data_IF_438275598857
#
_entry.id   IF_438275598857
#
_cell.length_a   1.000
_cell.length_b   1.000
_cell.length_c   1.000
_cell.angle_alpha   90.00
_cell.angle_beta   90.00
_cell.angle_gamma   90.00
#
_symmetry.space_group_name_H-M   'P 1'
#
loop_
_entity.id
_entity.type
_entity.pdbx_description
1 polymer ?
#
# COMPACT_ATOMS: atom_id res chain seq x y z
N UNK A 1 20.02 11.97 23.60
CA UNK A 1 19.08 12.15 22.38
C UNK A 1 17.66 13.48 22.23
N UNK A 2 17.11 13.38 23.36
CA UNK A 2 16.10 14.30 24.15
C UNK A 2 17.09 15.89 23.38
N UNK A 3 17.81 16.16 24.09
CA UNK A 3 18.85 17.55 24.12
C UNK A 3 19.06 17.88 22.97
N UNK A 4 19.42 17.14 22.20
CA UNK A 4 20.07 17.54 20.21
C UNK A 4 17.94 17.79 19.66
N UNK A 5 17.31 16.61 19.62
CA UNK A 5 16.19 17.06 19.11
C UNK A 5 15.33 17.97 19.99
N UNK A 6 15.20 19.31 20.86
CA UNK A 6 15.02 20.34 21.53
C UNK A 6 15.90 21.12 20.60
N UNK A 7 17.14 21.25 20.28
CA UNK A 7 18.33 22.04 19.90
C UNK A 7 17.97 22.21 18.59
N UNK A 8 17.65 21.03 17.72
CA UNK A 8 17.16 21.03 16.59
C UNK A 8 15.84 21.78 15.93
N UNK A 9 14.70 21.27 16.98
CA UNK A 9 13.64 21.98 16.95
C UNK A 9 13.46 24.00 16.89
N UNK A 10 14.44 24.43 18.39
CA UNK A 10 14.39 25.71 18.52
C UNK A 10 15.03 26.18 17.16
N UNK A 11 16.04 25.68 16.22
CA UNK A 11 16.59 25.90 15.38
C UNK A 11 15.40 26.08 13.88
N UNK A 12 14.72 25.26 13.68
CA UNK A 12 13.72 24.92 12.93
C UNK A 12 12.28 25.70 13.32
N UNK A 13 11.95 25.63 14.31
CA UNK A 13 11.07 26.82 14.64
C UNK A 13 10.49 28.13 14.66
N UNK A 14 11.54 28.99 13.66
CA UNK A 14 11.32 29.87 13.27
C UNK A 14 11.09 29.57 11.48
N UNK A 15 11.76 28.69 11.20
CA UNK A 15 11.69 28.43 9.55
C UNK A 15 10.70 27.32 8.95
N UNK A 16 9.75 26.62 9.87
CA UNK A 16 9.16 25.78 9.98
C UNK A 16 7.91 25.65 10.71
N UNK A 17 6.88 25.72 9.92
CA UNK A 17 5.51 26.04 10.91
C UNK A 17 4.80 24.69 10.96
N UNK A 18 4.58 24.40 11.88
CA UNK A 18 3.78 22.06 12.14
C UNK A 18 3.14 22.94 13.12
N UNK A 19 1.64 22.16 12.40
CA UNK A 19 0.79 21.91 13.21
C UNK A 19 -0.35 20.92 13.17
N UNK A 20 -0.72 20.11 13.82
CA UNK A 20 -0.88 18.64 14.32
C UNK A 20 -2.90 18.91 13.72
N UNK A 21 -3.26 17.99 12.72
CA UNK A 21 -4.72 18.17 12.51
C UNK A 21 -5.82 17.61 13.62
N UNK A 22 -5.25 17.32 14.28
CA UNK A 22 -5.90 17.30 15.93
C UNK A 22 -5.83 18.59 16.78
N UNK A 23 -4.88 19.36 16.29
CA UNK A 23 -4.92 21.43 16.51
C UNK A 23 -5.54 22.27 15.80
N UNK A 24 -6.14 21.88 14.79
CA UNK A 24 -6.79 22.71 13.94
C UNK A 24 -8.03 22.29 12.79
N UNK A 25 -8.08 20.84 13.09
CA UNK A 25 -9.33 20.52 12.40
C UNK A 25 -10.18 19.48 13.64
N UNK A 26 -10.78 19.88 14.14
CA UNK A 26 -11.38 19.25 15.94
C UNK A 26 -13.05 18.61 14.87
N UNK A 27 -13.37 18.86 13.98
CA UNK A 27 -14.61 17.80 13.43
C UNK A 27 -14.33 16.96 12.36
N UNK A 28 -12.64 16.80 12.23
CA UNK A 28 -12.32 15.43 11.10
C UNK A 28 -12.50 14.07 12.26
N UNK A 29 -13.26 13.33 10.99
CA UNK A 29 -13.50 11.86 12.01
C UNK A 29 -12.06 11.25 12.43
N UNK A 30 -12.64 9.98 12.82
CA UNK A 30 -11.19 9.47 13.22
C UNK A 30 -10.65 8.38 12.29
N UNK A 31 -9.37 8.48 12.38
CA UNK A 31 -8.70 7.60 11.09
C UNK A 31 -8.25 5.59 12.17
N UNK A 32 -8.98 5.21 11.53
CA UNK A 32 -8.40 3.69 12.26
C UNK A 32 -7.37 2.76 11.19
N UNK A 33 -6.32 2.31 11.66
CA UNK A 33 -5.14 1.60 10.53
C UNK A 33 -5.24 0.04 11.44
N UNK A 34 -5.52 -0.96 10.74
CA UNK A 34 -5.63 -1.87 11.25
C UNK A 34 -5.13 -3.04 10.10
N UNK A 35 -4.14 -3.91 10.26
CA UNK A 35 -3.57 -5.05 10.38
C UNK A 35 -4.34 -6.45 9.35
N UNK A 36 -4.54 -6.05 8.22
CA UNK A 36 -5.34 -7.62 7.76
C UNK A 36 -4.47 -9.11 7.04
N UNK A 37 -4.51 -9.96 8.14
CA UNK A 37 -3.64 -10.99 7.79
C UNK A 37 -4.07 -11.74 6.45
N UNK A 38 -3.51 -12.01 5.21
CA UNK A 38 -4.14 -12.86 4.09
C UNK A 38 -2.96 -14.18 3.72
N UNK A 39 -3.31 -15.11 4.43
CA UNK A 39 -2.93 -16.49 4.31
C UNK A 39 -2.34 -16.72 2.50
N UNK A 40 -1.38 -17.66 2.12
CA UNK A 40 -0.86 -17.48 1.11
C UNK A 40 -1.44 -18.98 0.34
N UNK A 41 -1.76 -19.28 -0.63
CA UNK A 41 -2.42 -20.72 -1.31
C UNK A 41 -1.61 -21.99 -0.85
N UNK A 42 -1.81 -22.52 -1.31
CA UNK A 42 -0.59 -23.60 -1.19
C UNK A 42 0.29 -24.27 -1.99
N UNK A 43 0.21 -23.58 -3.07
CA UNK A 43 0.76 -23.11 -4.79
C UNK A 43 1.56 -22.03 -4.63
N UNK A 44 0.67 -20.74 -4.19
CA UNK A 44 1.54 -19.61 -4.12
C UNK A 44 2.67 -19.54 -2.89
N UNK A 45 2.27 -20.48 -1.91
CA UNK A 45 3.48 -20.70 -1.05
C UNK A 45 4.59 -21.63 -1.17
N UNK A 46 3.81 -22.59 -2.07
CA UNK A 46 5.32 -23.28 -2.53
C UNK A 46 6.33 -22.66 -3.89
N UNK A 47 6.06 -21.49 -4.74
CA UNK A 47 6.29 -20.83 -5.32
C UNK A 47 7.54 -19.70 -4.56
N UNK A 48 6.92 -19.38 -3.65
CA UNK A 48 7.41 -18.13 -2.81
C UNK A 48 8.90 -18.96 -1.64
N UNK A 49 8.44 -20.42 -1.04
CA UNK A 49 9.60 -21.09 -0.50
C UNK A 49 10.61 -21.46 -1.87
N UNK A 50 10.31 -21.74 -2.68
CA UNK A 50 10.99 -21.90 -3.60
C UNK A 50 11.81 -20.81 -3.98
N UNK A 51 11.18 -19.69 -4.58
CA UNK A 51 12.23 -18.66 -5.10
C UNK A 51 13.20 -18.54 -3.52
N UNK A 52 12.47 -17.90 -2.50
CA UNK A 52 13.38 -17.81 -1.03
C UNK A 52 14.57 -18.12 -1.14
N UNK A 53 14.05 -19.78 -1.55
CA UNK A 53 15.55 -20.64 -1.38
C UNK A 53 16.69 -19.93 -2.48
N UNK A 54 16.07 -20.17 -3.79
CA UNK A 54 17.14 -19.76 -5.27
C UNK A 54 17.61 -18.51 -4.87
N UNK A 55 16.64 -17.57 -4.42
CA UNK A 55 17.37 -16.18 -4.39
C UNK A 55 18.33 -15.53 -3.01
N UNK A 56 17.88 -16.43 -1.89
CA UNK A 56 19.06 -17.17 -0.93
C UNK A 56 20.37 -17.36 -1.75
N UNK A 57 20.72 -18.33 -2.11
CA UNK A 57 21.76 -19.26 -2.45
C UNK A 57 22.32 -18.59 -4.37
N UNK A 58 21.57 -17.83 -4.71
CA UNK A 58 22.07 -16.87 -5.53
C UNK A 58 22.84 -15.86 -4.92
N UNK A 59 22.12 -15.04 -4.21
CA UNK A 59 22.75 -13.98 -3.19
C UNK A 59 23.84 -14.10 -2.74
N UNK A 60 24.23 -15.57 -1.64
CA UNK A 60 24.96 -15.84 -0.96
C UNK A 60 26.23 -16.31 -2.21
N UNK A 61 26.20 -16.80 -3.53
CA UNK A 61 27.43 -16.93 -4.17
C UNK A 61 27.71 -15.49 -4.77
N UNK A 62 26.73 -14.85 -5.12
CA UNK A 62 27.82 -13.99 -5.34
C UNK A 62 28.37 -12.84 -4.31
N UNK A 63 27.82 -12.78 -3.37
CA UNK A 63 28.66 -12.38 -2.00
C UNK A 63 30.22 -12.87 -1.94
N UNK A 64 30.22 -14.13 -1.99
CA UNK A 64 31.10 -14.97 -1.74
C UNK A 64 32.37 -14.71 -2.98
N UNK A 65 31.89 -13.96 -4.42
CA UNK A 65 32.74 -14.15 -5.38
C UNK A 65 32.93 -12.38 -5.56
N UNK A 66 31.98 -11.64 -5.19
CA UNK A 66 32.23 -10.27 -5.49
C UNK A 66 32.11 -8.72 -4.29
N UNK A 67 31.74 -9.81 -3.19
CA UNK A 67 31.64 -8.92 -2.10
C UNK A 67 30.41 -8.25 -2.05
N UNK A 68 29.79 -7.58 -0.31
CA UNK A 68 28.81 -7.52 -0.51
C UNK A 68 28.07 -6.12 -0.90
N UNK A 69 28.81 -5.43 -1.44
CA UNK A 69 28.67 -4.29 -2.13
C UNK A 69 28.02 -4.24 -3.47
N UNK A 70 28.62 -5.29 -4.21
CA UNK A 70 28.30 -5.76 -5.30
C UNK A 70 27.27 -6.66 -5.88
N UNK A 71 26.61 -6.90 -4.63
CA UNK A 71 25.59 -7.79 -4.40
C UNK A 71 24.04 -6.94 -4.26
N UNK A 72 24.05 -5.83 -3.96
CA UNK A 72 23.28 -4.87 -3.58
C UNK A 72 22.00 -5.11 -4.44
N UNK A 73 22.26 -4.79 -6.01
CA UNK A 73 21.40 -4.83 -6.90
C UNK A 73 20.16 -6.46 -7.23
N UNK A 74 21.39 -7.59 -6.65
CA UNK A 74 20.61 -8.79 -6.72
C UNK A 74 19.97 -8.61 -5.34
N UNK A 75 20.08 -8.42 -4.03
CA UNK A 75 19.11 -8.79 -3.01
C UNK A 75 18.24 -7.67 -3.12
N UNK A 76 17.85 -6.35 -3.76
CA UNK A 76 17.11 -6.04 -4.17
C UNK A 76 15.77 -6.72 -5.37
N UNK A 77 16.48 -6.94 -6.59
CA UNK A 77 15.94 -7.73 -7.22
C UNK A 77 14.85 -9.30 -6.52
N UNK A 78 15.72 -10.17 -5.80
CA UNK A 78 14.93 -11.03 -4.84
C UNK A 78 13.99 -10.27 -4.16
N UNK A 79 14.37 -9.19 -3.61
CA UNK A 79 13.37 -8.63 -2.34
C UNK A 79 11.75 -8.02 -3.37
N UNK A 80 11.66 -7.82 -4.30
CA UNK A 80 10.70 -7.24 -4.91
C UNK A 80 10.21 -8.75 -5.80
N UNK A 81 11.12 -9.67 -6.57
CA UNK A 81 10.33 -10.87 -7.24
C UNK A 81 9.60 -11.27 -5.60
N UNK A 82 9.69 -11.79 -4.56
CA UNK A 82 9.41 -12.07 -3.27
C UNK A 82 8.11 -11.57 -3.02
N UNK A 83 8.45 -9.73 -3.07
CA UNK A 83 7.25 -8.90 -2.81
C UNK A 83 6.04 -9.44 -3.62
N UNK A 84 6.10 -9.59 -5.12
CA UNK A 84 5.50 -9.44 -6.46
C UNK A 84 4.56 -11.21 -6.29
N UNK A 85 5.55 -12.45 -5.67
CA UNK A 85 4.36 -13.21 -5.49
C UNK A 85 3.83 -13.22 -4.37
N UNK A 86 4.20 -12.72 -3.45
CA UNK A 86 3.07 -11.93 -2.16
C UNK A 86 1.72 -11.57 -2.34
N UNK A 87 1.72 -10.55 -3.62
CA UNK A 87 1.06 -10.14 -3.97
C UNK A 87 0.33 -10.88 -5.25
N UNK A 88 0.49 -11.56 -6.44
CA UNK A 88 -0.05 -12.25 -7.28
C UNK A 88 1.25 -12.98 -7.70
N UNK A 89 0.97 -14.54 -8.11
CA UNK A 89 2.02 -15.22 -8.79
C UNK A 89 2.24 -14.72 -10.14
N UNK A 90 1.48 -14.26 -10.87
CA UNK A 90 0.96 -13.86 -12.35
C UNK A 90 1.99 -13.02 -12.71
N UNK A 91 2.41 -11.60 -11.42
CA UNK A 91 3.58 -10.79 -11.40
C UNK A 91 5.20 -11.65 -12.22
N UNK A 92 4.80 -12.96 -11.47
CA UNK A 92 6.25 -13.42 -11.86
C UNK A 92 6.15 -14.24 -13.02
N UNK A 93 4.81 -14.31 -13.57
CA UNK A 93 4.79 -15.55 -14.84
C UNK A 93 4.67 -16.51 -14.48
N UNK A 94 3.46 -16.91 -13.27
CA UNK A 94 3.19 -18.14 -12.99
C UNK A 94 1.89 -18.07 -12.82
N UNK A 95 0.84 -19.08 -13.15
CA UNK A 95 -1.09 -18.47 -13.01
C UNK A 95 -1.66 -19.36 -11.97
N UNK A 96 -1.09 -19.71 -11.07
CA UNK A 96 -1.53 -19.91 -9.46
C UNK A 96 -2.28 -19.01 -8.91
N UNK A 97 -3.76 -19.25 -8.32
CA UNK A 97 -4.16 -18.45 -7.50
C UNK A 97 -3.33 -17.33 -6.46
N UNK A 98 -4.05 -16.20 -6.34
CA UNK A 98 -3.92 -15.23 -4.73
C UNK A 98 -4.26 -14.93 -3.58
N UNK A 99 -4.13 -15.89 -2.58
CA UNK A 99 -5.20 -15.85 -1.28
C UNK A 99 -5.11 -14.23 -0.82
N UNK A 100 -4.15 -13.82 -1.27
CA UNK A 100 -3.90 -11.72 -0.83
C UNK A 100 -4.71 -10.96 -1.90
N UNK A 101 -5.42 -11.58 -3.16
CA UNK A 101 -6.67 -11.22 -3.40
C UNK A 101 -7.71 -11.86 -3.33
N UNK A 102 -8.02 -13.10 -3.08
CA UNK A 102 -9.19 -13.68 -2.04
C UNK A 102 -9.56 -12.80 -0.82
N UNK A 103 -8.35 -12.43 -0.40
CA UNK A 103 -8.77 -11.57 1.07
C UNK A 103 -9.40 -10.20 0.80
N UNK A 104 -8.65 -9.76 -0.20
CA UNK A 104 -8.75 -8.43 -0.89
C UNK A 104 -10.57 -8.28 -1.37
N UNK A 105 -11.09 -9.48 -2.00
CA UNK A 105 -12.26 -9.58 -2.49
C UNK A 105 -13.72 -9.61 -1.51
N UNK A 106 -13.09 -10.72 -0.40
CA UNK A 106 -14.15 -10.87 1.11
C UNK A 106 -13.76 -9.32 1.74
N UNK A 107 -13.03 -8.89 1.54
CA UNK A 107 -13.24 -7.40 2.49
C UNK A 107 -13.81 -6.62 1.40
N UNK A 108 -14.14 -6.32 0.35
CA UNK A 108 -14.27 -5.89 -0.70
C UNK A 108 -15.87 -5.87 -1.12
N UNK A 109 -16.19 -7.06 -1.36
CA UNK A 109 -17.36 -7.18 -1.44
C UNK A 109 -18.59 -6.93 -0.93
N UNK A 110 -18.38 -7.06 0.52
CA UNK A 110 -19.35 -6.81 1.86
C UNK A 110 -19.80 -4.64 1.75
N UNK A 111 -17.99 -4.44 1.45
CA UNK A 111 -18.48 -2.81 1.48
C UNK A 111 -19.17 -2.02 -0.25
N UNK A 112 -18.95 -2.72 -1.35
CA UNK A 112 -19.42 -2.66 -2.34
C UNK A 112 -20.98 -3.13 -2.58
N UNK A 113 -21.67 -3.84 -1.49
CA UNK A 113 -23.13 -4.02 -1.52
C UNK A 113 -23.83 -3.07 -0.52
N UNK A 114 -22.67 -2.82 0.60
CA UNK A 114 -23.34 -1.86 1.31
C UNK A 114 -23.23 0.05 0.63
N UNK A 115 -22.85 -0.18 -1.00
CA UNK A 115 -22.85 1.39 -1.33
C UNK A 115 -21.71 2.21 -1.12
N UNK A 116 -20.67 1.35 -0.34
CA UNK A 116 -19.25 2.24 -0.08
C UNK A 116 -18.28 2.53 -1.09
N UNK A 117 -17.39 3.42 -1.29
CA UNK A 117 -16.29 3.74 -2.19
C UNK A 117 -15.14 3.12 -1.24
N UNK A 118 -14.43 2.45 -2.55
CA UNK A 118 -12.97 2.07 -1.88
C UNK A 118 -11.58 2.52 -2.24
N UNK A 119 -10.99 2.85 -1.62
CA UNK A 119 -9.45 3.22 -2.44
C UNK A 119 -8.38 1.95 -2.27
N UNK A 120 -7.73 0.95 -3.31
CA UNK A 120 -7.01 0.47 -3.21
C UNK A 120 -5.59 0.60 -3.91
N UNK A 121 -4.61 0.75 -2.37
CA UNK A 121 -3.16 1.15 -3.52
C UNK A 121 -2.15 -0.24 -3.31
N UNK A 122 -1.59 -0.19 -4.51
CA UNK A 122 -0.42 -0.71 -4.83
C UNK A 122 0.89 -0.52 -4.85
N UNK A 123 1.94 -0.64 -4.89
CA UNK A 123 3.22 -0.50 -5.59
C UNK A 123 3.24 -1.14 -7.34
N UNK A 124 2.44 -2.00 -7.45
CA UNK A 124 3.07 -2.61 -8.25
C UNK A 124 1.75 -2.16 -9.61
N UNK A 125 1.79 -1.38 -10.76
CA UNK A 125 0.72 -0.80 -11.54
C UNK A 125 0.60 -2.28 -12.12
N UNK A 126 1.13 -3.14 -12.75
CA UNK A 126 0.38 -4.70 -13.03
C UNK A 126 -0.19 -5.37 -12.08
N UNK A 127 -0.10 -5.27 -10.60
CA UNK A 127 -1.37 -5.77 -9.81
C UNK A 127 -2.39 -4.71 -9.85
N UNK A 128 -2.46 -3.71 -9.80
CA UNK A 128 -3.75 -2.67 -9.89
C UNK A 128 -4.37 -3.39 -11.97
N UNK A 129 -3.72 -3.58 -12.51
CA UNK A 129 -4.23 -3.89 -13.80
C UNK A 129 -4.75 -5.17 -13.43
N UNK A 130 -4.58 -6.13 -12.72
CA UNK A 130 -4.62 -7.79 -12.50
C UNK A 130 -6.09 -7.37 -11.80
N UNK A 131 -5.99 -6.35 -10.72
CA UNK A 131 -7.10 -6.07 -9.96
C UNK A 131 -8.61 -5.75 -10.48
N UNK A 132 -8.36 -4.64 -11.39
CA UNK A 132 -9.10 -4.22 -12.53
C UNK A 132 -10.10 -5.14 -13.03
N UNK A 133 -9.06 -6.00 -14.10
CA UNK A 133 -9.80 -7.23 -14.28
C UNK A 133 -10.95 -8.24 -13.53
N UNK A 134 -10.16 -8.65 -12.27
CA UNK A 134 -11.12 -9.22 -11.27
C UNK A 134 -12.36 -8.41 -10.66
N UNK A 135 -12.08 -7.43 -10.64
CA UNK A 135 -13.51 -6.65 -10.53
C UNK A 135 -14.31 -6.48 -11.69
N UNK A 136 -13.61 -5.96 -12.72
CA UNK A 136 -14.48 -6.13 -14.39
C UNK A 136 -15.55 -7.46 -14.42
N UNK A 137 -14.63 -8.61 -13.84
CA UNK A 137 -15.73 -10.25 -13.36
C UNK A 137 -16.62 -10.30 -12.48
N UNK A 138 -16.31 -9.51 -11.83
CA UNK A 138 -17.00 -9.39 -10.47
C UNK A 138 -18.58 -8.10 -10.35
N UNK A 139 -18.39 -7.03 -11.93
CA UNK A 139 -19.21 -6.25 -12.12
C UNK A 139 -19.09 -5.22 -11.28
N UNK A 140 -17.58 -4.89 -10.54
CA UNK A 140 -17.54 -4.49 -9.37
C UNK A 140 -16.86 -2.29 -10.59
N UNK A 141 -18.02 -1.85 -10.71
CA UNK A 141 -16.96 -0.54 -11.25
C UNK A 141 -15.79 -0.21 -10.51
N UNK A 142 -14.92 0.21 -11.35
CA UNK A 142 -13.63 0.76 -11.00
C UNK A 142 -13.09 1.78 -12.06
N UNK A 143 -12.58 2.86 -11.10
CA UNK A 143 -11.33 3.80 -11.56
C UNK A 143 -10.07 3.70 -11.20
N UNK A 144 -9.11 3.76 -12.18
CA UNK A 144 -7.64 3.80 -11.88
C UNK A 144 -6.67 4.90 -12.15
N UNK A 145 -5.95 5.62 -11.33
CA UNK A 145 -4.66 6.59 -11.56
C UNK A 145 -3.18 5.85 -11.01
N UNK A 146 -2.83 5.74 -12.14
CA UNK A 146 -1.50 5.67 -12.06
C UNK A 146 0.19 6.85 -12.03
N UNK A 147 1.27 6.41 -12.64
CA UNK A 147 1.84 7.59 -13.17
C UNK A 147 1.90 7.95 -14.43
N UNK A 148 1.24 7.09 -15.32
CA UNK A 148 0.68 7.50 -16.42
C UNK A 148 0.52 7.64 -17.01
N UNK A 149 -1.28 7.94 -16.14
CA UNK A 149 -2.39 9.05 -16.46
C UNK A 149 -2.03 9.93 -16.64
N UNK A 150 -2.57 10.62 -17.70
CA UNK A 150 -2.55 12.23 -18.03
C UNK A 150 -3.43 13.07 -17.38
N UNK A 151 -5.07 12.83 -17.56
CA UNK A 151 -5.87 13.54 -16.86
C UNK A 151 -6.47 13.14 -16.10
N UNK A 152 -5.19 13.53 -14.86
CA UNK A 152 -5.73 13.07 -13.24
C UNK A 152 -6.58 13.24 -12.53
N UNK A 153 -7.33 14.79 -13.52
CA UNK A 153 -7.77 15.41 -12.23
C UNK A 153 -9.58 14.69 -13.02
N UNK A 154 -9.69 14.72 -13.84
CA UNK A 154 -10.93 14.22 -14.53
C UNK A 154 -11.32 12.76 -13.83
N UNK A 155 -10.34 11.83 -13.63
CA UNK A 155 -10.37 10.72 -13.46
C UNK A 155 -10.86 10.59 -11.35
N UNK A 156 -10.57 11.47 -10.98
CA UNK A 156 -10.96 12.02 -9.64
C UNK A 156 -11.63 12.77 -9.77
N UNK A 157 -12.41 13.49 -10.50
CA UNK A 157 -13.48 14.41 -10.29
C UNK A 157 -14.93 13.44 -10.62
N UNK A 158 -14.45 12.07 -11.58
CA UNK A 158 -15.42 11.41 -11.97
C UNK A 158 -15.71 10.38 -10.96
N UNK A 159 -14.62 9.85 -10.14
CA UNK A 159 -14.89 9.09 -8.49
C UNK A 159 -15.46 9.77 -7.99
N UNK A 160 -15.07 11.33 -7.90
CA UNK A 160 -16.19 11.95 -6.46
C UNK A 160 -17.35 12.30 -6.68
N UNK A 161 -17.73 12.28 -8.19
CA UNK A 161 -18.92 12.63 -8.40
C UNK A 161 -19.72 11.14 -9.12
N UNK A 162 -19.74 10.29 -8.58
CA UNK A 162 -20.34 9.07 -9.29
C UNK A 162 -20.78 8.86 -7.77
N UNK A 163 -22.28 8.82 -7.70
CA UNK A 163 -22.89 8.36 -6.33
C UNK A 163 -22.61 6.43 -6.27
N UNK A 164 -22.91 5.96 -7.14
CA UNK A 164 -22.48 4.32 -6.99
C UNK A 164 -21.44 3.78 -6.48
N UNK A 165 -21.19 2.39 -5.25
CA UNK A 165 -20.41 1.90 -5.13
C UNK A 165 -19.04 1.74 -5.95
N UNK A 166 -17.83 2.11 -5.74
CA UNK A 166 -16.89 1.86 -6.71
C UNK A 166 -15.43 1.49 -5.89
N UNK A 167 -14.52 1.01 -6.87
CA UNK A 167 -13.12 0.82 -6.65
C UNK A 167 -12.29 1.94 -7.17
N UNK A 168 -11.48 2.67 -6.25
CA UNK A 168 -10.14 3.33 -6.73
C UNK A 168 -8.83 3.03 -6.59
N UNK A 169 -8.48 2.11 -8.08
CA UNK A 169 -7.18 1.36 -7.66
C UNK A 169 -6.66 2.82 -8.39
N UNK A 170 -5.08 2.97 -6.82
CA UNK A 170 -3.97 3.83 -6.86
C UNK A 170 -2.70 3.44 -6.99
N UNK A 171 -2.00 3.86 -7.64
CA UNK A 171 -0.49 3.20 -7.61
C UNK A 171 -0.04 4.61 -6.55
N UNK A 172 0.57 3.68 -5.20
CA UNK A 172 1.39 4.66 -4.61
C UNK A 172 2.35 5.01 -4.54
N UNK A 173 3.22 5.56 -6.06
CA UNK A 173 3.63 6.75 -6.97
C UNK A 173 2.27 7.41 -7.22
N UNK A 174 1.48 7.60 -7.62
CA UNK A 174 0.20 8.72 -8.27
C UNK A 174 0.13 9.47 -6.90
N UNK A 175 -0.36 8.09 -5.73
CA UNK A 175 -0.61 8.88 -4.58
C UNK A 175 -0.13 10.34 -4.18
N UNK A 176 1.43 10.66 -4.39
CA UNK A 176 2.42 11.75 -3.84
C UNK A 176 1.64 13.09 -4.47
N UNK A 177 0.51 13.23 -5.25
CA UNK A 177 0.56 14.28 -5.91
C UNK A 177 -0.90 15.49 -5.49
N UNK A 178 -1.00 14.85 -4.21
CA UNK A 178 -2.11 15.93 -3.31
C UNK A 178 -3.59 15.91 -3.81
N UNK A 179 -3.40 14.51 -4.12
CA UNK A 179 -5.38 14.27 -4.64
C UNK A 179 -5.86 14.65 -3.27
N UNK A 180 -7.62 14.67 -3.80
CA UNK A 180 -8.63 14.84 -2.54
C UNK A 180 -9.30 13.82 -3.29
N UNK A 181 -9.55 12.98 -1.73
CA UNK A 181 -10.41 12.01 -2.16
C UNK A 181 -11.03 11.62 -1.52
N UNK A 182 -11.99 12.65 -0.67
CA UNK A 182 -12.98 12.86 0.68
C UNK A 182 -14.28 11.75 0.60
N UNK A 183 -14.64 11.47 -0.95
CA UNK A 183 -16.19 10.87 -0.75
C UNK A 183 -15.45 9.05 -0.64
N UNK A 184 -14.79 9.12 -0.36
CA UNK A 184 -13.73 7.35 0.04
C UNK A 184 -13.92 6.89 1.62
N UNK A 185 -14.26 6.27 2.06
CA UNK A 185 -14.46 5.97 3.95
C UNK A 185 -13.04 4.95 4.36
N UNK A 186 -13.01 4.13 3.22
CA UNK A 186 -11.60 2.87 3.39
C UNK A 186 -10.72 3.02 2.26
N UNK A 187 -9.77 2.44 2.76
CA UNK A 187 -8.79 2.05 2.07
C UNK A 187 -7.85 1.19 2.63
N UNK A 188 -7.60 0.52 1.23
CA UNK A 188 -6.57 -1.16 1.54
C UNK A 188 -5.22 -0.73 0.90
N UNK A 189 -4.17 -0.73 1.51
CA UNK A 189 -3.03 -0.78 1.34
C UNK A 189 -2.57 -2.40 0.81
N UNK A 190 -2.84 -2.88 -0.29
CA UNK A 190 -2.71 -4.06 -1.04
C UNK A 190 -1.49 -4.76 -0.98
N UNK A 191 -0.13 -3.68 -0.86
CA UNK A 191 1.68 -4.25 -0.13
C UNK A 191 1.90 -3.01 0.36
N UNK A 192 2.48 -3.79 1.25
CA UNK A 192 3.44 -3.19 2.30
C UNK A 192 4.50 -2.45 1.95
N UNK A 193 5.21 -0.88 2.47
CA UNK A 193 5.84 -0.14 1.31
C UNK A 193 7.00 -0.02 2.77
N UNK A 194 8.12 0.29 2.29
CA UNK A 194 9.31 0.34 3.34
C UNK A 194 9.20 1.46 4.43
N UNK A 195 8.70 2.96 3.55
CA UNK A 195 8.45 3.93 4.67
C UNK A 195 7.25 3.78 4.88
N UNK A 196 6.93 4.24 6.18
CA UNK A 196 5.49 4.16 6.82
C UNK A 196 4.81 5.92 6.40
N UNK A 197 5.58 6.94 6.15
CA UNK A 197 5.25 7.99 5.70
C UNK A 197 4.56 8.20 4.57
N UNK A 198 4.97 7.06 3.46
CA UNK A 198 4.53 7.12 2.02
C UNK A 198 3.05 6.26 2.56
N UNK A 199 2.50 5.56 3.07
CA UNK A 199 1.43 5.21 3.71
C UNK A 199 0.50 6.24 4.36
N UNK A 200 1.33 6.72 5.17
CA UNK A 200 0.28 7.87 6.06
C UNK A 200 0.03 8.66 5.23
N UNK A 201 0.70 9.05 4.26
CA UNK A 201 0.49 9.92 3.34
C UNK A 201 -0.72 10.04 2.26
N UNK A 202 -0.78 8.28 1.57
CA UNK A 202 -1.96 8.26 1.23
C UNK A 202 -3.34 8.07 2.01
N UNK A 203 -3.24 7.37 2.73
CA UNK A 203 -4.22 7.15 3.83
C UNK A 203 -4.99 8.58 4.38
N UNK A 204 -3.62 9.89 4.21
CA UNK A 204 -4.19 11.32 4.02
C UNK A 204 -4.85 11.93 3.33
N UNK A 205 -4.99 11.17 2.17
CA UNK A 205 -5.98 11.69 0.96
C UNK A 205 -7.53 11.66 0.84
N UNK A 206 -7.80 10.63 2.05
CA UNK A 206 -9.46 10.08 2.29
C UNK A 206 -9.60 10.45 3.61
N UNK A 207 -8.55 11.09 4.05
CA UNK A 207 -8.27 11.76 5.56
C UNK A 207 -7.84 12.99 5.78
N UNK A 208 -9.08 13.87 4.98
CA UNK A 208 -8.98 15.87 4.62
C UNK A 208 -10.09 16.29 5.53
N UNK A 209 -9.90 17.45 5.51
CA UNK A 209 -11.30 18.36 5.38
C UNK A 209 -12.23 18.16 4.48
N UNK A 210 -13.39 17.87 4.79
CA UNK A 210 -14.39 17.54 4.17
C UNK A 210 -14.91 16.27 4.07
N UNK A 211 -13.88 15.16 5.15
CA UNK A 211 -14.55 13.90 5.44
C UNK A 211 -15.39 14.02 6.41
N UNK A 212 -16.57 13.54 6.47
CA UNK A 212 -17.44 13.23 7.14
C UNK A 212 -17.40 11.90 7.88
N UNK A 213 -16.84 10.99 7.33
CA UNK A 213 -17.07 9.37 7.80
C UNK A 213 -15.76 9.14 8.17
N UNK A 214 -15.80 8.15 9.74
CA UNK A 214 -14.68 7.20 9.95
C UNK A 214 -13.69 6.82 8.87
N UNK A 215 -12.60 7.42 8.74
CA UNK A 215 -11.38 6.68 7.23
C UNK A 215 -10.88 5.16 7.81
N UNK A 216 -11.34 3.86 7.39
CA UNK A 216 -10.96 3.07 7.81
C UNK A 216 -10.23 2.22 6.87
N UNK A 217 -8.75 2.24 7.67
CA UNK A 217 -7.35 1.84 6.49
C UNK A 217 -7.18 0.37 7.20
N UNK A 218 -6.83 -0.48 6.23
CA UNK A 218 -6.61 -2.24 6.20
C UNK A 218 -5.39 -2.22 5.29
N UNK A 219 -4.87 -3.15 6.18
CA UNK A 219 -3.27 -3.54 5.51
C UNK A 219 -2.75 -4.59 5.38
N UNK A 220 -3.04 -5.12 4.28
CA UNK A 220 -3.29 -6.56 3.80
C UNK A 220 -1.79 -6.89 3.58
N UNK A 221 -0.79 -8.22 4.61
CA UNK A 221 -0.09 -8.80 5.57
C UNK A 221 -0.20 -9.97 4.78
N UNK A 222 1.02 -10.94 3.98
CA UNK A 222 1.28 -12.02 4.26
C UNK A 222 1.42 -12.86 4.94
N UNK A 223 1.72 -13.20 6.45
CA UNK A 223 2.67 -13.14 7.42
C UNK A 223 3.20 -14.78 7.05
N UNK A 224 4.86 -14.50 7.84
CA UNK A 224 5.88 -15.76 7.14
C UNK A 224 6.51 -15.33 6.22
N UNK A 225 6.13 -14.22 5.66
CA UNK A 225 6.68 -13.58 4.28
C UNK A 225 7.87 -12.56 4.72
N UNK A 226 8.52 -12.16 3.39
CA UNK A 226 9.22 -10.82 3.11
C UNK A 226 8.04 -9.72 3.92
N UNK A 227 6.42 -9.68 3.53
CA UNK A 227 6.13 -8.64 4.09
C UNK A 227 5.89 -8.51 5.28
N UNK A 228 5.62 -9.47 5.96
CA UNK A 228 5.88 -9.38 7.34
C UNK A 228 7.30 -8.64 8.15
N UNK A 229 8.39 -9.51 7.83
CA UNK A 229 9.50 -8.54 8.12
C UNK A 229 9.03 -7.14 7.43
N UNK A 230 8.93 -6.48 6.62
CA UNK A 230 8.49 -5.10 5.96
C UNK A 230 7.61 -4.29 7.17
N UNK A 231 6.51 -5.12 7.49
CA UNK A 231 5.40 -4.42 8.89
C UNK A 231 6.06 -4.28 9.70
N UNK A 232 7.29 -5.02 10.44
CA UNK A 232 7.97 -5.13 11.42
C UNK A 232 9.06 -4.34 11.68
N UNK A 233 9.72 -3.95 10.39
CA UNK A 233 10.91 -2.62 10.19
C UNK A 233 9.89 -1.33 10.19
N UNK A 234 8.21 -1.52 9.86
CA UNK A 234 7.55 0.29 10.00
C UNK A 234 7.04 0.24 11.64
N UNK A 235 7.12 -0.55 12.07
CA UNK A 235 6.30 -0.61 13.35
C UNK A 235 7.72 -0.04 14.67
N UNK A 236 8.74 -0.57 14.46
CA UNK A 236 9.83 -0.17 15.03
C UNK A 236 10.37 1.23 14.20
N UNK A 237 10.55 1.61 12.91
CA UNK A 237 10.63 3.31 12.36
C UNK A 237 9.68 3.74 13.23
N UNK A 238 8.72 3.69 13.04
CA UNK A 238 7.41 4.45 13.93
C UNK A 238 7.61 4.97 15.18
N UNK A 239 8.34 4.36 15.52
CA UNK A 239 8.35 4.39 17.34
C UNK A 239 9.62 5.49 17.41
N UNK A 240 10.27 5.84 16.79
CA UNK A 240 11.46 6.62 16.54
C UNK A 240 11.22 8.08 16.03
N UNK A 241 10.38 8.05 15.10
CA UNK A 241 9.92 9.49 14.25
C UNK A 241 8.61 10.13 15.41
#
# INVERSE_FOLDING_TARGET
RAIARRRLGARLRPLLMRRLKSQVAKDLPERIEQRHDCELDVDQKKLYLAELRRSRDQVMQTIAKQGVAKSRMQVLAALTRLRQICCHPTLVGNDSGSGKTEALFELLEPLIEQGEKVLVFSQFVQMLKILEKDCGTREIPTHMLTGETKDRQEVVNTFQETEEASVFLLSLRAAGTGLNLTNASYVVLYDPWWNPAVEAQAIDRTHRIGQTRTVNAYKLIAPGTVEEKIWNLQQAKSKTI
#
